data_IF_350318918535
#
_entry.id   IF_350318918535
#
_cell.length_a   1.000
_cell.length_b   1.000
_cell.length_c   1.000
_cell.angle_alpha   90.00
_cell.angle_beta   90.00
_cell.angle_gamma   90.00
#
_symmetry.space_group_name_H-M   'P 1'
#
loop_
_entity.id
_entity.type
_entity.pdbx_description
1 polymer ?
#
# COMPACT_ATOMS: atom_id res chain seq x y z
N UNK A 1 34.54 18.09 30.34
CA UNK A 1 33.85 17.63 29.37
C UNK A 1 33.49 16.10 28.43
N UNK A 2 33.25 15.62 28.83
CA UNK A 2 33.35 13.97 28.44
C UNK A 2 32.68 14.10 26.81
N UNK A 3 33.77 13.73 25.44
CA UNK A 3 33.04 13.95 24.49
C UNK A 3 32.87 12.52 24.05
N UNK A 4 32.13 12.51 23.19
CA UNK A 4 31.49 11.01 22.71
C UNK A 4 32.84 10.16 21.61
N UNK A 5 33.67 10.84 21.53
CA UNK A 5 35.09 10.21 20.93
C UNK A 5 36.19 9.80 22.62
N UNK A 6 35.71 9.90 23.82
CA UNK A 6 36.50 9.92 24.54
C UNK A 6 35.70 8.62 25.58
N UNK A 7 34.78 7.86 25.03
CA UNK A 7 34.01 6.64 25.16
C UNK A 7 34.64 5.64 25.10
N UNK A 8 34.85 4.50 25.49
CA UNK A 8 35.06 2.60 25.24
C UNK A 8 33.99 2.59 23.99
N UNK A 9 34.38 1.74 22.81
CA UNK A 9 33.97 1.68 22.08
C UNK A 9 32.70 0.67 22.12
N UNK A 10 32.57 -0.20 23.46
CA UNK A 10 31.22 -0.67 23.95
C UNK A 10 29.79 0.11 24.03
N UNK A 11 30.40 1.30 24.79
CA UNK A 11 29.48 2.32 25.45
C UNK A 11 28.94 2.94 23.84
N UNK A 12 29.79 3.27 23.21
CA UNK A 12 29.74 4.42 21.54
C UNK A 12 28.41 3.22 21.05
N UNK A 13 29.27 1.55 21.50
CA UNK A 13 27.70 0.65 20.83
C UNK A 13 26.30 0.56 21.17
N UNK A 14 26.59 0.82 22.49
CA UNK A 14 25.16 0.75 22.94
C UNK A 14 24.73 2.17 22.74
N UNK A 15 25.51 3.72 22.55
CA UNK A 15 24.75 4.72 22.04
C UNK A 15 24.49 4.40 20.62
N UNK A 16 24.92 3.40 19.89
CA UNK A 16 24.34 3.31 18.24
C UNK A 16 22.70 2.19 18.64
N UNK A 17 23.32 1.45 19.30
CA UNK A 17 21.88 0.59 19.59
C UNK A 17 20.67 1.55 20.29
N UNK A 18 21.02 2.11 21.17
CA UNK A 18 20.16 3.38 20.82
C UNK A 18 19.51 3.99 20.48
N UNK A 19 19.95 4.85 19.41
CA UNK A 19 19.22 5.38 18.08
C UNK A 19 17.99 5.52 17.84
N UNK A 20 17.07 5.97 17.82
CA UNK A 20 15.60 5.58 17.26
C UNK A 20 15.42 5.65 15.86
N UNK A 21 16.26 5.78 15.28
CA UNK A 21 16.44 6.28 13.14
C UNK A 21 17.68 5.47 12.69
N UNK A 22 17.42 4.90 11.46
CA UNK A 22 18.47 4.29 10.56
C UNK A 22 19.37 5.48 10.27
N UNK A 23 18.70 6.42 10.28
CA UNK A 23 19.79 7.53 9.28
C UNK A 23 20.31 8.41 10.30
N UNK A 24 19.99 8.22 11.69
CA UNK A 24 20.39 9.02 12.93
C UNK A 24 21.93 7.94 13.01
N UNK A 25 21.91 6.58 13.24
CA UNK A 25 23.09 5.45 13.02
C UNK A 25 23.84 5.73 11.60
N UNK A 26 22.80 6.35 10.48
CA UNK A 26 24.49 6.67 9.65
C UNK A 26 24.82 7.80 9.72
N UNK A 27 24.47 9.06 10.46
CA UNK A 27 24.90 10.11 9.96
C UNK A 27 25.84 10.15 11.64
N UNK A 28 25.71 9.14 12.69
CA UNK A 28 26.26 9.26 13.58
C UNK A 28 27.72 8.55 13.13
N UNK A 29 28.01 7.12 12.43
CA UNK A 29 28.73 6.61 11.94
C UNK A 29 29.67 7.48 10.63
N UNK A 30 29.21 8.35 10.26
CA UNK A 30 29.87 9.42 9.26
C UNK A 30 30.31 10.57 9.95
N UNK A 31 30.28 10.84 10.90
CA UNK A 31 30.87 11.98 11.42
C UNK A 31 32.54 12.16 11.94
N UNK A 32 32.78 11.06 12.18
CA UNK A 32 34.31 10.92 12.15
C UNK A 32 34.63 9.56 12.16
N UNK A 33 36.40 9.41 11.95
CA UNK A 33 36.87 7.93 11.54
C UNK A 33 36.46 6.90 12.85
N UNK A 34 36.18 7.45 14.14
CA UNK A 34 35.95 6.30 15.34
C UNK A 34 34.46 5.69 15.07
N UNK A 35 33.87 6.42 14.80
CA UNK A 35 32.40 6.53 14.62
C UNK A 35 31.94 5.35 13.86
N UNK A 36 32.97 5.53 12.19
CA UNK A 36 32.75 4.95 11.12
C UNK A 36 33.50 3.68 11.66
N UNK A 37 34.91 3.90 12.25
CA UNK A 37 35.17 2.50 12.89
C UNK A 37 34.43 1.39 13.80
N UNK A 38 33.67 2.08 14.58
CA UNK A 38 32.28 1.29 15.48
C UNK A 38 31.56 0.87 14.70
N UNK A 39 30.94 1.70 13.53
CA UNK A 39 29.77 1.01 13.17
C UNK A 39 30.30 0.06 11.99
N UNK A 40 31.21 0.07 11.35
CA UNK A 40 31.95 -0.60 10.40
C UNK A 40 32.07 -2.00 10.92
N UNK A 41 32.28 -2.23 12.01
CA UNK A 41 33.44 -3.28 13.01
C UNK A 41 32.42 -4.74 12.34
N UNK A 42 32.95 -5.49 12.10
CA UNK A 42 31.94 -7.09 11.58
C UNK A 42 31.08 -6.92 12.42
N UNK A 43 29.79 -7.52 12.21
CA UNK A 43 28.82 -7.70 13.09
C UNK A 43 27.88 -6.37 13.73
N UNK A 44 28.77 -5.60 13.78
CA UNK A 44 28.43 -4.32 14.95
C UNK A 44 27.06 -3.92 13.81
N UNK A 45 27.29 -3.81 12.34
CA UNK A 45 26.31 -3.12 11.57
C UNK A 45 24.73 -3.64 12.00
N UNK A 46 24.96 -5.14 11.48
CA UNK A 46 24.19 -6.24 11.55
C UNK A 46 23.30 -5.56 13.23
N UNK A 47 24.11 -5.91 14.20
CA UNK A 47 23.43 -5.78 15.85
C UNK A 47 23.50 -4.34 15.64
N UNK A 48 23.17 -2.91 15.37
CA UNK A 48 23.10 -1.84 15.34
C UNK A 48 21.52 -1.56 14.69
N UNK A 49 21.77 -1.69 13.66
CA UNK A 49 20.35 -1.34 12.47
C UNK A 49 19.57 -3.11 13.07
N UNK A 50 19.71 -3.92 13.06
CA UNK A 50 18.62 -4.81 14.08
C UNK A 50 18.10 -4.05 15.45
N UNK A 51 18.62 -3.67 16.25
CA UNK A 51 18.27 -3.25 17.31
C UNK A 51 17.26 -1.73 16.91
N UNK A 52 17.59 -1.38 15.89
CA UNK A 52 17.05 0.22 15.71
C UNK A 52 15.51 -0.21 15.37
N UNK A 53 15.51 -1.83 14.18
CA UNK A 53 13.88 -2.19 13.33
C UNK A 53 13.51 -2.70 14.46
N UNK A 54 14.39 -3.25 15.86
CA UNK A 54 13.33 -4.28 16.08
C UNK A 54 12.41 -3.29 17.42
N UNK A 55 12.67 -2.03 17.58
CA UNK A 55 12.42 -0.80 18.77
C UNK A 55 11.19 0.25 17.89
N UNK A 56 11.45 0.67 16.63
CA UNK A 56 10.71 1.50 15.72
C UNK A 56 9.20 0.93 15.55
N UNK A 57 8.31 1.47 15.75
CA UNK A 57 7.13 1.19 15.21
C UNK A 57 6.64 1.56 13.53
N UNK A 58 7.58 2.46 13.45
CA UNK A 58 7.53 2.38 11.74
C UNK A 58 7.98 1.66 10.91
N UNK A 59 8.65 0.28 11.63
CA UNK A 59 9.47 -0.74 11.03
C UNK A 59 8.46 -2.00 11.44
N UNK A 60 7.15 -2.41 12.02
CA UNK A 60 6.77 -3.04 12.68
C UNK A 60 6.05 -4.08 11.53
N UNK A 61 5.56 -3.87 10.19
CA UNK A 61 5.62 -4.74 8.77
C UNK A 61 7.10 -5.42 8.44
N UNK A 62 8.14 -4.52 8.63
CA UNK A 62 8.75 -4.74 7.86
C UNK A 62 10.02 -6.21 7.63
N UNK A 63 9.57 -7.02 8.44
CA UNK A 63 9.65 -7.98 8.87
C UNK A 63 8.87 -9.45 8.24
N UNK A 64 7.78 -9.00 8.33
CA UNK A 64 6.79 -10.09 7.43
C UNK A 64 6.82 -9.86 6.37
N UNK A 65 7.74 -8.59 5.69
CA UNK A 65 7.40 -7.77 4.57
C UNK A 65 8.42 -8.45 3.53
N UNK A 66 9.82 -8.10 4.60
CA UNK A 66 10.96 -9.03 3.96
C UNK A 66 10.96 -10.86 3.46
N UNK A 67 10.04 -11.83 4.30
CA UNK A 67 9.83 -12.88 4.03
C UNK A 67 8.67 -12.91 2.80
N UNK A 68 7.81 -12.03 2.80
CA UNK A 68 7.06 -11.94 1.71
C UNK A 68 7.33 -11.47 0.54
N UNK A 69 8.25 -10.51 0.38
CA UNK A 69 9.18 -10.00 -0.99
C UNK A 69 10.20 -11.37 -1.80
N UNK A 70 10.84 -11.93 -0.37
CA UNK A 70 11.66 -13.14 -1.06
C UNK A 70 10.90 -14.05 -1.69
N UNK A 71 9.62 -14.30 -0.90
CA UNK A 71 8.83 -15.19 -1.82
C UNK A 71 8.57 -15.08 -3.42
N UNK A 72 7.68 -13.57 -3.28
CA UNK A 72 7.85 -13.50 -4.92
C UNK A 72 8.63 -12.83 -5.47
N UNK A 73 9.64 -12.64 -5.37
CA UNK A 73 10.96 -12.71 -6.29
C UNK A 73 11.12 -14.02 -6.49
N UNK A 74 11.21 -15.00 -5.69
CA UNK A 74 11.32 -16.57 -6.00
C UNK A 74 10.44 -16.63 -7.03
N UNK A 75 8.75 -16.66 -7.10
CA UNK A 75 8.13 -16.91 -7.97
C UNK A 75 7.79 -16.02 -9.27
N UNK A 76 8.48 -14.22 -9.39
CA UNK A 76 9.01 -13.86 -10.17
C UNK A 76 9.63 -14.36 -11.13
N UNK A 77 10.80 -15.36 -10.81
CA UNK A 77 11.30 -16.41 -11.57
C UNK A 77 11.03 -17.22 -12.48
N UNK A 78 10.09 -17.71 -12.13
CA UNK A 78 9.17 -18.76 -12.32
C UNK A 78 7.99 -18.26 -13.83
N UNK A 79 7.84 -16.98 -12.92
CA UNK A 79 6.78 -16.35 -14.10
C UNK A 79 7.86 -15.38 -15.66
N UNK A 80 9.01 -15.10 -15.29
CA UNK A 80 10.15 -14.57 -16.56
C UNK A 80 9.41 -15.84 -17.94
N UNK A 81 9.32 -17.26 -17.22
CA UNK A 81 9.55 -18.20 -18.32
C UNK A 81 7.36 -18.99 -18.13
N UNK A 82 6.90 -18.41 -17.74
CA UNK A 82 5.28 -19.47 -17.35
C UNK A 82 4.52 -18.16 -17.12
N UNK A 83 3.32 -18.26 -17.60
CA UNK A 83 2.09 -17.13 -17.23
C UNK A 83 1.41 -17.41 -16.32
N UNK A 84 1.49 -18.94 -14.70
CA UNK A 84 0.76 -18.90 -14.03
C UNK A 84 2.47 -19.94 -13.55
N UNK A 85 1.82 -19.87 -11.77
CA UNK A 85 3.01 -20.82 -11.20
C UNK A 85 2.76 -22.39 -11.34
N UNK A 86 3.59 -23.15 -11.27
CA UNK A 86 3.49 -24.54 -11.12
C UNK A 86 2.62 -24.98 -9.50
N UNK A 87 1.77 -26.32 -9.92
CA UNK A 87 1.50 -26.71 -8.44
C UNK A 87 2.39 -26.94 -7.19
N UNK A 88 3.99 -27.35 -7.79
CA UNK A 88 4.61 -27.56 -7.06
C UNK A 88 5.19 -26.24 -6.27
N UNK A 89 4.94 -25.15 -7.28
CA UNK A 89 5.91 -23.94 -6.26
C UNK A 89 4.41 -23.48 -5.95
N UNK A 90 3.69 -23.54 -5.69
CA UNK A 90 2.14 -22.95 -4.82
C UNK A 90 2.24 -23.36 -3.27
N UNK A 91 2.33 -22.37 -2.52
CA UNK A 91 2.78 -22.43 -1.60
C UNK A 91 1.52 -22.99 -0.52
N UNK A 92 1.58 -23.97 0.75
CA UNK A 92 0.69 -24.55 1.22
C UNK A 92 -0.19 -23.88 2.54
N UNK A 93 -0.49 -24.59 2.86
CA UNK A 93 -1.49 -23.74 4.39
C UNK A 93 -0.29 -23.13 5.13
N UNK A 94 0.41 -24.25 5.72
CA UNK A 94 1.73 -24.07 6.71
C UNK A 94 2.45 -23.01 6.33
N UNK A 95 2.99 -22.74 4.84
CA UNK A 95 3.28 -21.66 4.67
C UNK A 95 2.65 -20.15 4.58
N UNK A 96 1.53 -20.40 4.45
CA UNK A 96 0.58 -19.14 4.37
C UNK A 96 0.57 -18.66 5.74
N UNK A 97 0.41 -19.79 6.89
CA UNK A 97 0.63 -19.60 8.44
C UNK A 97 1.68 -18.58 8.88
N UNK A 98 2.86 -19.27 8.22
CA UNK A 98 4.16 -18.32 8.74
C UNK A 98 4.47 -17.39 7.53
N UNK A 99 3.55 -16.66 6.51
CA UNK A 99 3.99 -15.76 6.18
C UNK A 99 2.86 -14.72 7.06
N UNK A 100 1.99 -14.91 7.50
CA UNK A 100 0.99 -14.02 8.47
C UNK A 100 1.81 -13.88 9.85
N UNK A 101 2.47 -14.74 10.45
CA UNK A 101 3.24 -14.29 11.52
C UNK A 101 4.58 -15.27 11.46
N UNK A 102 5.51 -14.59 10.67
CA UNK A 102 6.76 -14.29 10.56
C UNK A 102 7.61 -14.77 11.95
N UNK A 103 8.59 -15.75 12.32
CA UNK A 103 9.11 -15.55 13.36
C UNK A 103 10.41 -14.88 13.62
N UNK A 104 10.61 -13.93 15.07
CA UNK A 104 11.70 -13.02 14.84
C UNK A 104 12.87 -13.56 14.89
N UNK A 105 13.12 -15.12 14.64
CA UNK A 105 14.17 -15.61 14.53
C UNK A 105 15.29 -14.81 13.05
N UNK A 106 14.26 -14.83 11.90
CA UNK A 106 14.09 -14.15 10.89
C UNK A 106 15.55 -13.18 11.07
N UNK A 107 15.29 -12.22 11.84
CA UNK A 107 16.33 -11.61 12.57
C UNK A 107 17.44 -12.15 12.70
N UNK A 108 17.91 -12.89 12.73
CA UNK A 108 19.20 -13.52 12.92
C UNK A 108 19.77 -13.42 11.76
N UNK A 109 19.63 -13.76 10.44
CA UNK A 109 19.82 -13.39 9.68
C UNK A 109 20.58 -11.67 8.93
N UNK A 110 21.86 -11.59 8.50
CA UNK A 110 22.26 -10.17 7.93
C UNK A 110 21.66 -9.56 7.25
N UNK A 111 21.40 -10.47 6.35
CA UNK A 111 20.38 -10.45 4.63
C UNK A 111 19.08 -9.90 5.10
N UNK A 112 17.96 -10.43 5.93
CA UNK A 112 16.71 -9.37 6.54
C UNK A 112 17.48 -8.50 6.83
N UNK A 113 18.01 -7.53 7.81
CA UNK A 113 18.50 -6.57 8.16
C UNK A 113 18.50 -5.93 7.20
N UNK A 114 19.54 -5.82 6.60
CA UNK A 114 20.00 -5.53 5.00
C UNK A 114 19.21 -4.99 3.99
N UNK A 115 18.25 -6.03 3.57
CA UNK A 115 16.92 -5.66 2.84
C UNK A 115 15.83 -4.80 3.34
N UNK A 116 15.78 -4.63 5.11
CA UNK A 116 14.93 -3.19 5.57
C UNK A 116 15.60 -1.82 5.34
N UNK A 117 17.07 -2.06 5.77
CA UNK A 117 17.59 -1.07 5.74
C UNK A 117 17.51 -0.15 4.24
N UNK A 118 18.05 -1.26 3.67
CA UNK A 118 17.55 -0.89 1.69
C UNK A 118 16.28 -0.39 1.29
N UNK A 119 15.29 -1.36 1.95
CA UNK A 119 14.08 -0.63 1.57
C UNK A 119 13.38 0.83 2.17
N UNK A 120 14.06 1.31 3.64
CA UNK A 120 14.14 2.15 3.84
C UNK A 120 14.73 3.49 3.52
N UNK A 121 15.51 2.94 2.71
CA UNK A 121 16.23 4.20 2.23
C UNK A 121 15.47 4.32 0.49
N UNK A 122 15.32 3.22 -0.19
CA UNK A 122 14.65 3.43 -1.37
C UNK A 122 13.44 4.16 -1.81
N UNK A 123 12.26 3.37 -0.67
CA UNK A 123 11.24 4.18 -0.26
C UNK A 123 11.10 5.82 0.07
N UNK A 124 12.16 6.08 0.18
CA UNK A 124 12.49 7.49 0.39
C UNK A 124 11.86 8.31 -0.96
N UNK A 125 12.34 7.65 -2.25
CA UNK A 125 11.97 8.35 -3.64
C UNK A 125 10.63 8.72 -3.88
N UNK A 126 9.36 7.64 -3.42
CA UNK A 126 8.30 7.77 -3.24
C UNK A 126 7.97 9.22 -2.14
N UNK A 127 8.27 9.33 -1.30
CA UNK A 127 8.21 10.77 -0.27
C UNK A 127 8.79 11.65 -0.86
N UNK A 128 9.51 11.75 -1.46
CA UNK A 128 10.54 12.85 -2.48
C UNK A 128 9.85 13.48 -3.38
N UNK A 129 8.96 12.60 -4.04
CA UNK A 129 7.86 12.73 -5.02
C UNK A 129 6.57 13.47 -3.99
N UNK A 130 6.37 13.08 -3.23
CA UNK A 130 5.31 13.33 -2.47
C UNK A 130 5.45 14.67 -1.77
N UNK A 131 6.71 14.89 -1.19
CA UNK A 131 7.17 16.45 -1.23
C UNK A 131 7.37 17.57 -2.50
N UNK A 132 7.57 17.28 -3.27
CA UNK A 132 7.49 17.56 -4.36
C UNK A 132 6.57 19.09 -5.11
N UNK A 133 6.71 20.38 -5.65
CA UNK A 133 5.66 21.38 -5.27
C UNK A 133 4.79 20.86 -6.55
N UNK A 134 5.41 20.41 -7.86
CA UNK A 134 5.04 20.66 -9.03
C UNK A 134 4.12 19.15 -9.37
N UNK A 135 4.17 18.01 -8.57
CA UNK A 135 3.76 16.79 -8.24
C UNK A 135 2.88 16.93 -7.10
N UNK A 136 3.02 17.52 -6.01
CA UNK A 136 1.62 18.00 -5.08
C UNK A 136 0.56 18.55 -6.09
N UNK A 137 1.15 19.89 -6.63
CA UNK A 137 0.20 21.28 -7.56
C UNK A 137 -0.95 20.04 -8.48
N UNK A 138 0.07 18.90 -8.86
CA UNK A 138 -0.90 18.06 -9.91
C UNK A 138 -1.93 16.90 -9.04
N UNK A 139 -1.16 16.57 -8.08
CA UNK A 139 -2.03 15.43 -7.11
C UNK A 139 -3.32 16.32 -6.67
N UNK A 140 -3.16 17.43 -5.69
CA UNK A 140 -4.12 18.72 -5.51
C UNK A 140 -5.20 18.60 -6.18
N UNK A 141 -4.99 19.40 -7.90
CA UNK A 141 -5.85 19.60 -8.70
C UNK A 141 -6.37 18.20 -9.31
N UNK A 142 -6.09 16.86 -9.40
CA UNK A 142 -6.37 15.60 -9.87
C UNK A 142 -7.49 15.50 -8.94
N UNK A 143 -8.58 15.78 -7.96
CA UNK A 143 -9.65 15.50 -6.98
C UNK A 143 -10.72 14.56 -8.06
N UNK A 144 -11.40 14.88 -8.92
CA UNK A 144 -12.42 14.85 -9.44
C UNK A 144 -12.29 13.45 -10.39
N UNK A 145 -11.79 12.75 -9.78
CA UNK A 145 -11.33 11.91 -10.57
C UNK A 145 -10.69 10.27 -10.21
N UNK A 146 -10.60 10.61 -8.57
CA UNK A 146 -9.75 9.35 -7.69
C UNK A 146 -11.14 8.49 -6.99
N UNK A 147 -12.18 9.07 -6.79
CA UNK A 147 -13.26 7.83 -6.10
C UNK A 147 -14.33 7.77 -7.29
N UNK A 148 -14.31 8.68 -7.97
CA UNK A 148 -15.58 8.35 -9.08
C UNK A 148 -15.49 7.59 -10.25
N UNK A 149 -15.89 6.56 -10.58
CA UNK A 149 -15.34 5.81 -12.06
C UNK A 149 -15.55 7.21 -13.28
N UNK A 150 -14.13 6.59 -13.83
CA UNK A 150 -13.85 6.83 -14.95
C UNK A 150 -13.35 8.80 -15.23
N UNK A 151 -12.06 8.92 -15.71
CA UNK A 151 -11.29 9.93 -16.28
C UNK A 151 -12.13 10.25 -17.78
N UNK A 152 -12.75 11.45 -17.66
CA UNK A 152 -12.71 12.23 -18.81
C UNK A 152 -11.56 13.31 -18.93
N UNK A 153 -10.20 12.90 -19.11
CA UNK A 153 -9.24 13.75 -18.73
C UNK A 153 -9.24 14.78 -20.36
N UNK A 154 -9.58 15.80 -20.46
CA UNK A 154 -9.45 17.10 -20.84
C UNK A 154 -8.38 17.51 -20.41
N UNK A 155 -7.04 17.40 -20.71
CA UNK A 155 -5.95 18.10 -20.46
C UNK A 155 -4.66 17.92 -20.42
N UNK A 156 -3.84 19.25 -21.45
CA UNK A 156 -2.41 18.62 -21.69
C UNK A 156 -1.80 18.23 -20.13
N UNK A 157 -1.79 17.90 -19.24
CA UNK A 157 -0.58 17.91 -17.62
C UNK A 157 0.25 17.84 -18.42
N UNK A 158 1.45 18.67 -17.67
CA UNK A 158 2.45 18.67 -17.12
C UNK A 158 3.27 17.22 -16.51
N UNK A 159 3.81 16.29 -17.48
CA UNK A 159 3.95 15.34 -17.20
C UNK A 159 4.84 15.49 -15.51
N UNK A 160 4.89 14.37 -14.31
CA UNK A 160 5.77 14.60 -13.34
C UNK A 160 7.47 14.21 -13.78
N UNK A 161 7.54 15.29 -13.99
CA UNK A 161 9.00 14.82 -14.77
C UNK A 161 10.09 14.90 -13.99
N UNK A 162 11.48 14.51 -13.31
CA UNK A 162 12.20 14.61 -12.67
C UNK A 162 12.81 16.11 -11.81
N UNK A 163 12.33 17.26 -12.96
CA UNK A 163 13.13 18.28 -12.86
C UNK A 163 12.33 19.46 -13.32
N UNK A 164 11.79 19.99 -11.70
CA UNK A 164 11.23 21.00 -11.92
C UNK A 164 11.66 21.19 -10.01
N UNK A 165 12.50 22.40 -9.84
CA UNK A 165 13.08 22.98 -8.81
C UNK A 165 11.82 22.82 -7.87
N UNK A 166 12.11 22.60 -6.44
CA UNK A 166 10.84 23.07 -5.15
C UNK A 166 10.44 22.40 -4.46
N UNK A 167 10.85 21.88 -3.10
CA UNK A 167 10.19 21.28 -1.98
C UNK A 167 8.75 21.94 -1.71
N UNK A 168 7.45 21.63 -1.11
CA UNK A 168 6.28 22.13 -0.90
C UNK A 168 6.76 23.12 0.20
N UNK A 169 6.16 24.21 -0.01
CA UNK A 169 5.78 25.25 1.56
C UNK A 169 5.82 24.17 2.95
N UNK A 170 4.94 23.89 2.88
CA UNK A 170 4.33 22.67 4.12
C UNK A 170 5.65 22.04 4.76
N UNK A 171 5.98 21.52 4.00
CA UNK A 171 7.03 20.08 4.25
C UNK A 171 8.54 21.06 4.77
N UNK A 172 8.79 22.23 3.70
CA UNK A 172 10.01 22.84 4.26
C UNK A 172 10.12 23.78 5.66
N UNK A 173 8.95 24.14 5.68
CA UNK A 173 8.53 24.89 6.71
C UNK A 173 8.80 23.84 8.27
N UNK A 174 8.72 22.64 8.35
CA UNK A 174 8.90 21.88 9.20
C UNK A 174 10.54 21.54 9.89
N UNK A 175 10.29 21.34 11.64
CA UNK A 175 11.42 21.10 12.06
C UNK A 175 11.91 19.78 11.48
N UNK A 176 13.55 19.92 11.43
CA UNK A 176 13.94 18.36 10.80
C UNK A 176 13.59 17.35 11.75
N UNK A 177 12.95 17.29 13.16
CA UNK A 177 12.62 15.94 14.27
C UNK A 177 11.11 15.77 13.17
N UNK A 178 10.55 16.58 13.20
CA UNK A 178 8.75 16.84 11.77
C UNK A 178 8.87 16.24 10.83
N UNK A 179 10.09 16.43 9.70
CA UNK A 179 10.84 15.65 8.54
C UNK A 179 10.67 14.39 8.55
N UNK A 180 11.47 14.01 9.79
CA UNK A 180 11.88 12.55 9.97
C UNK A 180 10.75 12.36 10.60
N UNK A 181 9.99 12.71 11.28
CA UNK A 181 8.23 11.84 11.45
C UNK A 181 7.55 11.78 10.18
N UNK A 182 7.39 12.68 9.62
CA UNK A 182 6.29 12.86 8.12
C UNK A 182 6.90 11.74 7.90
N UNK A 183 8.46 11.36 7.18
CA UNK A 183 8.85 9.91 6.82
C UNK A 183 8.64 8.69 7.22
N UNK A 184 8.80 9.24 9.08
CA UNK A 184 8.20 7.46 9.11
C UNK A 184 7.21 7.35 9.03
N UNK A 185 6.35 8.48 9.23
CA UNK A 185 4.35 7.71 9.09
C UNK A 185 4.21 7.64 7.78
N UNK A 186 5.03 8.04 6.78
CA UNK A 186 4.92 8.05 5.33
C UNK A 186 5.01 6.16 4.90
N UNK A 187 6.68 5.54 5.69
CA UNK A 187 7.10 4.73 5.01
C UNK A 187 6.06 3.07 6.29
N UNK A 188 6.11 3.50 7.21
CA UNK A 188 4.77 2.94 7.79
C UNK A 188 3.23 2.51 7.38
N UNK A 189 2.87 3.40 6.64
CA UNK A 189 1.52 3.47 6.24
C UNK A 189 1.67 2.46 4.37
N UNK A 190 3.05 3.20 4.06
CA UNK A 190 3.54 2.19 2.93
C UNK A 190 3.54 0.70 3.06
N UNK A 191 4.34 0.24 4.05
CA UNK A 191 4.68 -0.63 4.09
C UNK A 191 3.25 -1.62 4.62
N UNK A 192 2.40 -1.09 5.46
CA UNK A 192 1.27 -1.71 6.39
C UNK A 192 0.33 -2.17 5.06
N UNK A 193 0.16 -1.01 4.07
CA UNK A 193 -0.40 -1.34 2.55
C UNK A 193 0.56 -2.65 1.81
N UNK A 194 1.98 -2.24 1.36
CA UNK A 194 2.41 -3.26 1.10
C UNK A 194 2.31 -4.58 1.70
N UNK A 195 2.10 -5.03 2.92
CA UNK A 195 1.71 -6.31 3.57
C UNK A 195 0.45 -7.10 3.18
N UNK A 196 -0.64 -6.03 2.72
CA UNK A 196 -2.01 -6.28 2.92
C UNK A 196 -2.02 -6.80 1.03
N UNK A 197 -1.31 -5.97 -0.08
CA UNK A 197 -1.24 -6.51 -1.28
C UNK A 197 -0.99 -8.26 -1.41
N UNK A 198 0.78 -8.28 -0.83
CA UNK A 198 1.00 -9.27 -0.64
C UNK A 198 0.61 -10.52 0.30
N UNK A 199 -0.16 -10.20 1.39
CA UNK A 199 -0.99 -11.75 1.81
C UNK A 199 -2.08 -11.87 1.21
N UNK A 200 -2.44 -10.92 0.42
CA UNK A 200 -3.95 -10.91 -0.31
C UNK A 200 -3.57 -12.07 -1.85
N UNK A 201 -2.34 -11.45 -2.44
CA UNK A 201 -2.01 -12.31 -3.33
C UNK A 201 -1.38 -13.68 -2.91
N UNK A 202 -0.65 -13.79 -2.00
CA UNK A 202 -0.23 -15.04 -1.39
C UNK A 202 -1.04 -16.24 -1.18
N UNK A 203 -2.45 -15.65 -0.81
CA UNK A 203 -3.94 -16.23 -0.34
C UNK A 203 -4.04 -16.70 -1.85
N UNK A 204 -4.61 -15.71 -2.76
CA UNK A 204 -4.59 -16.41 -4.32
C UNK A 204 -3.85 -17.19 -4.94
N UNK A 205 -2.81 -17.27 -4.78
CA UNK A 205 -1.72 -18.24 -5.15
C UNK A 205 -1.70 -19.54 -4.62
N UNK A 206 -1.85 -19.30 -3.25
CA UNK A 206 -2.15 -20.87 -2.36
C UNK A 206 -2.64 -21.96 -2.67
N UNK A 207 -2.67 -23.10 -2.61
CA UNK A 207 -3.20 -24.36 -2.75
C UNK A 207 -4.19 -24.56 -1.40
N UNK A 208 -5.34 -24.70 -1.55
CA UNK A 208 -5.94 -24.65 0.24
C UNK A 208 -6.81 -26.35 0.06
N UNK A 209 -6.57 -26.78 1.32
CA UNK A 209 -6.98 -28.09 1.23
C UNK A 209 -8.88 -28.39 0.58
N UNK A 210 -9.48 -27.09 1.59
CA UNK A 210 -11.22 -26.85 1.83
C UNK A 210 -10.84 -25.46 1.27
N UNK A 211 -12.59 -24.86 1.02
CA UNK A 211 -13.01 -23.85 1.27
C UNK A 211 -12.96 -23.04 2.31
N UNK A 212 -13.29 -23.96 3.77
CA UNK A 212 -13.27 -23.22 4.78
C UNK A 212 -11.51 -22.54 4.98
N UNK A 213 -10.37 -23.57 4.55
CA UNK A 213 -9.58 -23.04 5.52
C UNK A 213 -8.90 -21.46 4.13
N UNK A 214 -9.20 -21.65 2.94
CA UNK A 214 -9.04 -19.97 2.30
C UNK A 214 -9.99 -19.02 2.81
N UNK A 215 -11.33 -19.25 2.98
CA UNK A 215 -12.10 -18.59 3.84
C UNK A 215 -11.48 -17.56 4.67
N UNK A 216 -10.53 -18.77 5.52
CA UNK A 216 -10.14 -18.75 7.16
C UNK A 216 -9.03 -17.81 6.81
N UNK A 217 -7.91 -17.09 6.04
CA UNK A 217 -6.75 -16.41 5.69
C UNK A 217 -7.45 -15.49 5.04
N UNK A 218 -8.38 -15.20 4.11
CA UNK A 218 -9.26 -14.41 3.52
C UNK A 218 -9.21 -13.47 4.75
N UNK A 219 -10.19 -13.94 5.45
CA UNK A 219 -11.20 -13.25 6.81
C UNK A 219 -9.77 -13.03 7.53
N UNK A 220 -8.73 -12.95 7.89
CA UNK A 220 -7.49 -12.73 8.68
C UNK A 220 -6.52 -11.56 7.86
N UNK A 221 -7.06 -11.31 6.17
CA UNK A 221 -6.50 -10.02 5.80
C UNK A 221 -7.09 -9.58 6.02
N UNK A 222 -8.67 -9.27 5.97
CA UNK A 222 -9.79 -8.62 5.60
C UNK A 222 -9.84 -8.28 7.45
N UNK A 223 -9.70 -8.40 8.17
CA UNK A 223 -9.62 -8.05 9.62
C UNK A 223 -8.10 -7.43 9.68
N UNK A 224 -7.46 -7.55 9.09
CA UNK A 224 -6.02 -6.29 9.22
C UNK A 224 -6.03 -5.29 8.30
N UNK A 225 -7.01 -5.62 7.34
CA UNK A 225 -7.29 -4.08 6.53
C UNK A 225 -8.30 -3.44 7.02
N UNK A 226 -9.23 -3.61 7.38
CA UNK A 226 -10.81 -3.66 6.94
C UNK A 226 -11.10 -3.26 8.91
N UNK A 227 -10.78 -4.19 9.52
CA UNK A 227 -11.18 -3.71 10.60
C UNK A 227 -10.05 -4.03 11.89
N UNK A 228 -9.18 -3.13 11.81
CA UNK A 228 -8.15 -3.93 12.27
C UNK A 228 -8.29 -2.11 14.03
N UNK A 229 -8.64 -3.09 14.98
CA UNK A 229 -8.58 -2.06 16.16
C UNK A 229 -7.44 -1.59 16.71
N UNK A 230 -6.00 -2.08 16.61
CA UNK A 230 -4.94 -1.81 16.77
C UNK A 230 -4.67 -0.70 16.24
N UNK A 231 -4.93 -0.89 14.81
CA UNK A 231 -4.77 0.91 13.98
C UNK A 231 -4.95 2.07 14.64
N UNK A 232 -3.86 2.86 14.77
CA UNK A 232 -4.31 4.53 15.61
C UNK A 232 -5.43 4.79 14.31
N UNK A 233 -6.17 5.93 14.38
CA UNK A 233 -7.27 6.94 13.30
C UNK A 233 -5.73 7.53 12.63
N UNK A 234 -4.80 7.99 12.88
CA UNK A 234 -3.84 9.06 12.34
C UNK A 234 -3.27 7.84 11.29
N UNK A 235 -3.02 6.43 12.02
CA UNK A 235 -2.47 5.51 11.17
C UNK A 235 -2.94 4.74 9.52
N UNK A 236 -4.59 5.28 10.45
CA UNK A 236 -5.93 5.00 9.08
C UNK A 236 -5.95 6.17 8.18
N UNK A 237 -5.72 7.28 8.89
CA UNK A 237 -5.37 8.65 7.68
C UNK A 237 -4.32 8.48 6.71
N UNK A 238 -2.87 7.88 7.44
CA UNK A 238 -1.72 7.77 6.66
C UNK A 238 -1.89 6.68 5.17
N UNK A 239 -2.68 5.73 5.92
CA UNK A 239 -2.63 4.65 4.39
C UNK A 239 -3.77 5.23 3.93
N UNK A 240 -4.80 6.17 4.42
CA UNK A 240 -5.75 6.49 3.07
C UNK A 240 -5.10 7.22 1.97
N UNK A 241 -4.25 8.07 2.78
CA UNK A 241 -3.10 9.22 2.18
C UNK A 241 -2.08 8.23 1.24
N UNK A 242 -1.82 7.44 1.36
CA UNK A 242 -0.57 6.57 0.43
C UNK A 242 -1.54 6.47 -0.10
N UNK A 243 -2.90 5.53 -0.40
CA UNK A 243 -3.68 5.22 -1.44
C UNK A 243 -3.77 5.88 -2.66
N UNK A 244 -4.67 6.91 -2.13
CA UNK A 244 -5.14 8.41 -3.16
C UNK A 244 -3.93 8.21 -3.60
N UNK A 245 -2.75 9.17 -3.06
CA UNK A 245 -1.24 9.54 -4.03
C UNK A 245 -0.90 8.33 -4.86
N UNK A 246 -0.01 7.37 -3.98
CA UNK A 246 0.57 6.56 -4.64
C UNK A 246 0.03 5.27 -5.86
N UNK A 247 -1.17 4.92 -5.07
CA UNK A 247 -2.18 3.73 -5.85
C UNK A 247 -2.98 4.61 -7.14
N UNK A 248 -3.89 5.92 -6.21
CA UNK A 248 -5.06 6.39 -7.42
C UNK A 248 -4.42 7.50 -8.27
N UNK A 249 -3.58 8.04 -7.86
CA UNK A 249 -2.90 9.32 -8.77
C UNK A 249 -1.59 8.66 -9.17
N UNK A 250 -0.26 8.52 -9.03
CA UNK A 250 0.52 8.01 -9.04
C UNK A 250 0.82 6.85 -10.43
N UNK A 251 -0.30 5.71 -10.12
CA UNK A 251 -0.67 4.79 -11.23
C UNK A 251 -1.64 5.55 -12.53
N UNK A 252 -2.58 6.04 -12.10
CA UNK A 252 -2.83 6.31 -13.02
C UNK A 252 -2.46 7.61 -13.91
N UNK A 253 -1.17 8.05 -13.25
CA UNK A 253 -0.60 8.97 -14.07
C UNK A 253 0.36 8.47 -14.97
N UNK A 254 0.60 7.13 -14.31
CA UNK A 254 1.58 6.20 -15.73
C UNK A 254 1.09 5.35 -16.43
N UNK A 255 -0.36 5.35 -16.10
CA UNK A 255 -1.01 4.62 -17.38
C UNK A 255 -1.74 5.43 -18.46
N UNK A 256 -2.43 6.67 -18.15
CA UNK A 256 -2.81 7.53 -19.13
C UNK A 256 -2.28 7.95 -20.33
N UNK A 257 -1.06 7.23 -20.94
CA UNK A 257 -1.00 7.04 -22.08
C UNK A 257 -0.04 6.07 -22.61
N UNK A 258 -0.27 4.68 -21.94
CA UNK A 258 0.20 3.51 -21.75
C UNK A 258 -0.45 2.52 -23.02
N UNK A 259 -1.48 2.83 -23.61
CA UNK A 259 -1.41 1.66 -24.81
C UNK A 259 -2.66 1.09 -24.38
N UNK A 260 -3.94 0.37 -24.97
CA UNK A 260 -4.48 -0.90 -24.57
C UNK A 260 -4.08 -2.20 -24.03
N UNK A 261 -5.44 -2.77 -23.25
CA UNK A 261 -5.02 -3.80 -22.56
C UNK A 261 -4.08 -5.04 -23.40
N UNK A 262 -4.40 -5.09 -24.79
CA UNK A 262 -3.59 -5.99 -25.88
C UNK A 262 -2.18 -5.47 -25.72
N UNK A 263 -2.28 -4.45 -25.82
CA UNK A 263 -0.01 -3.83 -25.78
C UNK A 263 0.33 -4.57 -24.15
N UNK A 264 -0.25 -4.63 -23.03
CA UNK A 264 0.19 -5.33 -22.17
C UNK A 264 -0.10 -6.54 -21.48
N UNK A 265 -0.74 -7.46 -22.39
CA UNK A 265 -0.90 -8.56 -22.34
C UNK A 265 -0.78 -9.24 -23.17
N UNK A 266 0.01 -10.22 -22.92
CA UNK A 266 0.75 -11.28 -24.24
C UNK A 266 -0.34 -11.82 -25.29
N UNK A 267 -0.26 -11.62 -26.77
CA UNK A 267 -1.17 -12.00 -27.36
C UNK A 267 -0.17 -13.16 -28.35
N UNK A 268 -0.50 -15.02 -27.19
CA UNK A 268 0.49 -15.44 -27.76
C UNK A 268 -0.57 -16.33 -28.78
N UNK A 269 0.36 -16.94 -29.98
CA UNK A 269 -0.73 -18.18 -30.63
C UNK A 269 -1.30 -19.00 -29.96
N UNK A 270 -2.06 -19.57 -30.44
CA UNK A 270 -3.01 -20.86 -29.54
C UNK A 270 -2.14 -22.12 -29.53
N UNK A 271 -1.14 -22.20 -30.25
CA UNK A 271 -0.43 -23.14 -29.98
C UNK A 271 1.18 -23.24 -29.15
N UNK A 272 0.77 -22.08 -28.17
CA UNK A 272 2.36 -21.93 -27.51
C UNK A 272 1.38 -22.30 -25.94
N UNK A 273 0.88 -22.47 -25.46
CA UNK A 273 0.40 -22.10 -24.08
C UNK A 273 -0.45 -24.15 -23.73
N UNK A 274 -0.30 -24.23 -22.69
CA UNK A 274 -0.49 -25.71 -22.18
C UNK A 274 -1.83 -25.90 -22.26
N UNK A 275 -2.85 -25.15 -22.61
CA UNK A 275 -4.12 -25.47 -22.44
C UNK A 275 -5.09 -24.93 -24.24
N UNK A 276 -4.28 -24.09 -24.95
CA UNK A 276 -4.46 -23.67 -26.29
C UNK A 276 -5.32 -22.35 -26.14
N UNK A 277 -4.98 -21.56 -24.97
CA UNK A 277 -5.59 -20.25 -24.97
C UNK A 277 -4.60 -19.42 -24.42
N UNK A 278 -4.64 -17.68 -25.28
CA UNK A 278 -3.59 -17.00 -24.98
C UNK A 278 -3.84 -16.08 -23.88
N UNK A 279 -2.54 -15.65 -23.18
CA UNK A 279 -3.09 -14.90 -21.57
C UNK A 279 -3.86 -14.14 -22.21
N UNK A 280 -4.30 -13.20 -23.22
CA UNK A 280 -5.47 -12.15 -23.29
C UNK A 280 -6.39 -12.99 -23.60
N UNK A 281 -6.55 -13.72 -23.68
CA UNK A 281 -8.46 -14.52 -23.61
C UNK A 281 -8.77 -15.06 -22.10
N UNK A 282 -7.50 -15.53 -21.90
CA UNK A 282 -7.59 -16.02 -20.16
C UNK A 282 -8.18 -14.60 -19.20
N UNK A 283 -7.34 -13.55 -19.57
CA UNK A 283 -7.99 -12.20 -19.20
C UNK A 283 -9.39 -12.03 -19.40
N UNK A 284 -9.69 -11.82 -20.51
CA UNK A 284 -11.07 -11.48 -21.01
C UNK A 284 -12.16 -12.28 -20.61
N UNK A 285 -11.84 -13.56 -20.48
CA UNK A 285 -12.76 -14.36 -19.90
C UNK A 285 -13.13 -14.31 -18.33
N UNK A 286 -12.18 -14.15 -17.98
CA UNK A 286 -12.43 -13.98 -16.36
C UNK A 286 -13.24 -12.17 -16.03
N UNK A 287 -12.91 -11.30 -16.62
CA UNK A 287 -13.26 -10.07 -16.66
C UNK A 287 -14.75 -10.21 -16.80
N UNK A 288 -15.24 -11.17 -18.41
CA UNK A 288 -16.59 -11.23 -18.68
C UNK A 288 -17.28 -12.39 -17.58
N UNK A 289 -16.55 -12.82 -16.72
CA UNK A 289 -17.14 -14.08 -15.61
C UNK A 289 -17.38 -15.13 -16.81
N UNK A 290 -16.83 -15.64 -17.73
CA UNK A 290 -16.87 -16.50 -18.49
C UNK A 290 -16.62 -18.03 -17.14
N UNK A 291 -17.00 -18.93 -17.72
CA UNK A 291 -16.32 -20.35 -16.86
C UNK A 291 -15.32 -20.91 -18.04
N UNK A 292 -15.02 -20.66 -19.06
CA UNK A 292 -14.46 -21.15 -20.04
C UNK A 292 -13.70 -20.37 -20.88
N UNK A 293 -12.30 -20.05 -21.72
CA UNK A 293 -12.15 -18.57 -22.53
C UNK A 293 -13.05 -19.17 -24.04
N UNK A 294 -13.10 -20.33 -24.12
CA UNK A 294 -14.11 -20.88 -25.54
C UNK A 294 -15.16 -20.70 -25.53
N UNK A 295 -15.70 -19.65 -24.61
CA UNK A 295 -17.00 -18.74 -24.46
C UNK A 295 -17.33 -17.27 -25.16
N UNK A 296 -15.96 -17.15 -25.34
CA UNK A 296 -16.03 -15.28 -25.61
C UNK A 296 -16.36 -15.28 -26.97
N UNK A 297 -16.77 -14.21 -27.42
CA UNK A 297 -16.90 -14.07 -29.17
C UNK A 297 -15.79 -13.80 -29.88
N UNK A 298 -15.60 -14.56 -31.16
CA UNK A 298 -14.93 -13.85 -31.91
C UNK A 298 -14.18 -12.77 -32.23
N UNK A 299 -15.21 -11.85 -32.19
CA UNK A 299 -14.51 -10.67 -32.56
C UNK A 299 -14.45 -9.61 -31.43
N UNK A 300 -14.02 -9.82 -29.79
CA UNK A 300 -14.22 -9.41 -28.90
C UNK A 300 -12.74 -8.31 -29.14
N UNK A 301 -11.79 -8.68 -29.74
CA UNK A 301 -10.53 -8.02 -30.04
C UNK A 301 -10.94 -6.53 -30.64
N UNK A 302 -11.85 -6.15 -31.08
CA UNK A 302 -12.44 -4.90 -31.44
C UNK A 302 -12.96 -4.21 -30.26
N UNK A 303 -12.97 -4.73 -29.52
CA UNK A 303 -14.09 -4.21 -28.05
C UNK A 303 -13.01 -3.59 -27.08
N UNK A 304 -11.50 -4.17 -27.26
CA UNK A 304 -10.39 -3.92 -25.86
C UNK A 304 -10.08 -2.51 -26.21
N UNK A 305 -10.41 -1.71 -27.51
CA UNK A 305 -9.75 0.18 -27.44
C UNK A 305 -9.85 0.67 -26.06
N UNK A 306 -11.15 0.44 -25.20
CA UNK A 306 -11.35 1.35 -24.50
C UNK A 306 -11.98 0.60 -23.01
N UNK A 307 -13.20 -0.04 -23.33
CA UNK A 307 -14.34 -1.04 -22.25
C UNK A 307 -13.20 -1.69 -21.29
N UNK A 308 -12.34 -2.27 -21.32
CA UNK A 308 -11.55 -3.19 -20.39
C UNK A 308 -10.28 -2.24 -19.80
N UNK A 309 -10.01 -0.34 -20.24
CA UNK A 309 -8.95 -0.61 -19.47
C UNK A 309 -9.02 0.04 -18.28
N UNK A 310 -9.82 0.49 -17.89
CA UNK A 310 -10.40 1.27 -16.46
C UNK A 310 -10.26 -0.06 -15.40
N UNK A 311 -10.89 -1.39 -15.88
CA UNK A 311 -10.86 -2.73 -15.02
C UNK A 311 -9.50 -2.96 -14.82
N UNK A 312 -8.41 -2.88 -16.33
CA UNK A 312 -7.37 -3.79 -16.25
C UNK A 312 -6.37 -2.70 -14.79
N UNK A 313 -6.93 -1.50 -15.26
CA UNK A 313 -5.76 -0.70 -14.13
C UNK A 313 -6.30 -1.12 -12.98
N UNK A 314 -7.32 -1.01 -12.22
CA UNK A 314 -7.86 -1.88 -11.27
C UNK A 314 -6.78 -3.12 -10.74
N UNK A 315 -7.44 -3.71 -11.56
CA UNK A 315 -6.09 -4.95 -11.09
C UNK A 315 -4.93 -4.75 -11.14
N UNK A 316 -4.21 -4.43 -12.23
CA UNK A 316 -3.17 -3.99 -12.02
C UNK A 316 -2.70 -3.26 -10.41
N UNK A 317 -3.64 -2.10 -9.89
CA UNK A 317 -3.90 -1.09 -8.44
C UNK A 317 -3.58 -2.50 -7.90
N UNK A 318 -4.61 -3.44 -7.76
CA UNK A 318 -4.47 -4.47 -6.60
C UNK A 318 -2.80 -5.36 -6.57
N UNK A 319 -2.42 -5.64 -7.63
CA UNK A 319 -1.41 -5.97 -7.62
C UNK A 319 0.40 -5.39 -7.47
N UNK A 320 0.12 -4.15 -8.10
CA UNK A 320 1.28 -3.10 -7.79
C UNK A 320 1.89 -2.79 -6.35
N UNK A 321 3.23 -2.97 -6.42
CA UNK A 321 4.25 -2.85 -5.51
C UNK A 321 4.85 -1.41 -5.36
N UNK A 322 5.24 -1.02 -4.18
CA UNK A 322 6.03 0.37 -4.32
C UNK A 322 7.21 0.09 -5.41
N UNK A 323 7.80 -0.81 -5.20
CA UNK A 323 9.33 -1.20 -6.08
C UNK A 323 8.71 -0.93 -7.67
N UNK A 324 7.58 -1.42 -7.88
CA UNK A 324 7.09 -1.53 -9.18
C UNK A 324 6.27 -0.29 -9.84
N UNK A 325 6.18 0.60 -8.47
CA UNK A 325 5.41 1.88 -8.89
C UNK A 325 6.94 2.71 -9.16
N UNK A 326 7.77 2.84 -8.89
CA UNK A 326 9.07 3.39 -9.17
C UNK A 326 9.88 2.44 -10.40
N UNK A 327 10.07 0.97 -10.87
CA UNK A 327 10.49 0.78 -12.17
C UNK A 327 9.76 1.46 -12.88
N UNK A 328 8.08 1.60 -12.95
CA UNK A 328 7.03 2.26 -14.33
C UNK A 328 7.55 3.71 -13.90
N UNK A 329 8.09 4.29 -12.94
CA UNK A 329 8.34 5.97 -13.11
C UNK A 329 9.39 5.98 -13.87
N UNK A 330 10.05 5.58 -13.56
CA UNK A 330 11.75 5.42 -14.44
C UNK A 330 11.40 5.24 -15.46
N UNK A 331 10.79 4.19 -16.08
CA UNK A 331 10.62 3.14 -17.25
C UNK A 331 9.86 4.43 -18.37
N UNK A 332 8.19 4.54 -18.00
CA UNK A 332 7.61 4.88 -18.90
C UNK A 332 7.34 6.38 -18.07
N UNK A 333 8.04 6.97 -17.44
CA UNK A 333 7.47 8.57 -17.18
C UNK A 333 8.66 9.12 -16.85
N UNK A 334 9.72 9.12 -16.63
CA UNK A 334 10.85 9.79 -16.24
C UNK A 334 12.14 9.34 -17.67
N UNK A 335 12.03 8.33 -18.16
CA UNK A 335 12.59 7.80 -19.73
C UNK A 335 12.01 7.61 -20.61
N UNK A 336 11.44 9.24 -21.45
CA UNK A 336 11.11 8.41 -23.01
C UNK A 336 11.23 7.32 -23.42
N UNK A 337 12.90 7.69 -23.62
CA UNK A 337 13.52 7.18 -24.27
C UNK A 337 13.38 5.33 -24.47
N UNK A 338 13.51 4.78 -22.94
CA UNK A 338 12.94 3.51 -22.62
C UNK A 338 11.65 3.26 -22.95
N UNK A 339 10.82 3.65 -23.17
CA UNK A 339 9.22 3.66 -23.48
C UNK A 339 9.13 2.45 -24.32
N UNK A 340 9.83 2.67 -25.88
CA UNK A 340 9.55 1.47 -26.68
C UNK A 340 10.47 0.30 -27.05
N UNK A 341 11.60 0.61 -25.96
CA UNK A 341 11.77 -1.25 -25.61
C UNK A 341 11.39 -2.05 -23.96
N UNK A 342 10.44 -1.17 -23.75
CA UNK A 342 9.68 -1.86 -22.66
C UNK A 342 8.80 -2.65 -22.80
N UNK A 343 9.05 -4.42 -22.07
CA UNK A 343 8.48 -5.49 -22.63
C UNK A 343 7.22 -5.59 -21.51
N UNK A 344 6.35 -4.86 -21.99
CA UNK A 344 4.99 -4.69 -21.10
C UNK A 344 4.75 -5.53 -20.98
N UNK A 345 4.09 -6.86 -21.65
CA UNK A 345 3.62 -8.54 -21.51
C UNK A 345 4.36 -8.86 -20.53
N UNK A 346 5.75 -8.94 -20.62
CA UNK A 346 7.10 -9.84 -19.79
C UNK A 346 6.68 -8.84 -18.49
N UNK A 347 6.12 -8.03 -18.18
CA UNK A 347 6.37 -7.29 -16.69
C UNK A 347 4.89 -7.49 -16.19
N UNK A 348 3.89 -7.30 -17.07
CA UNK A 348 2.36 -7.73 -16.27
C UNK A 348 2.28 -9.58 -15.81
N UNK A 349 2.83 -10.52 -16.99
CA UNK A 349 3.01 -11.83 -16.50
C UNK A 349 4.15 -11.01 -15.09
N UNK A 350 5.63 -11.29 -14.75
CA UNK A 350 6.05 -11.03 -13.69
C UNK A 350 4.90 -10.40 -12.25
N UNK A 351 4.27 -9.55 -12.76
CA UNK A 351 3.13 -9.21 -11.28
C UNK A 351 2.22 -10.90 -11.25
N UNK A 352 2.15 -11.55 -11.80
CA UNK A 352 1.66 -12.44 -11.82
C UNK A 352 -0.03 -12.59 -11.67
N UNK A 353 -0.42 -11.64 -12.96
CA UNK A 353 -1.79 -10.93 -12.87
C UNK A 353 -2.74 -12.24 -13.29
N UNK A 354 -2.83 -13.19 -14.32
CA UNK A 354 -3.12 -14.39 -14.67
C UNK A 354 -3.69 -15.81 -13.07
N UNK A 355 -2.79 -15.28 -12.15
CA UNK A 355 -2.72 -16.37 -11.03
C UNK A 355 -3.90 -15.36 -10.11
N UNK A 356 -4.33 -14.10 -10.46
CA UNK A 356 -5.47 -13.80 -9.56
C UNK A 356 -6.77 -14.06 -9.39
N UNK A 357 -7.33 -14.39 -10.52
CA UNK A 357 -8.25 -14.79 -10.90
C UNK A 357 -9.06 -16.33 -10.16
N UNK A 358 -8.32 -17.14 -9.42
CA UNK A 358 -8.16 -18.28 -9.31
C UNK A 358 -7.88 -18.61 -7.97
N UNK A 359 -9.09 -19.61 -7.72
CA UNK A 359 -9.11 -20.22 -5.81
C UNK A 359 -8.08 -21.90 -6.72
N UNK A 360 -7.29 -22.47 -5.40
CA UNK A 360 -6.81 -23.46 -6.11
C UNK A 360 -7.55 -24.62 -5.25
N UNK A 361 -8.45 -25.72 -5.19
CA UNK A 361 -8.49 -26.43 -3.76
C UNK A 361 -7.84 -27.39 -4.43
N UNK A 362 -7.51 -28.17 -3.43
CA UNK A 362 -7.12 -29.88 -3.66
C UNK A 362 -8.22 -31.10 -3.65
N UNK A 363 -8.56 -31.44 -4.40
CA UNK A 363 -9.33 -32.59 -4.53
C UNK A 363 -8.68 -34.28 -4.29
N UNK A 364 -9.86 -35.24 -3.87
CA UNK A 364 -9.36 -36.08 -2.94
C UNK A 364 -8.21 -37.50 -3.98
N UNK A 365 -8.34 -36.94 -5.35
CA UNK A 365 -7.15 -37.86 -6.09
C UNK A 365 -6.36 -37.37 -6.68
N UNK A 366 -5.62 -36.77 -5.82
CA UNK A 366 -3.98 -35.63 -5.74
C UNK A 366 -4.23 -34.92 -7.38
N UNK A 367 -5.62 -34.28 -7.38
CA UNK A 367 -5.93 -33.43 -8.17
C UNK A 367 -5.90 -32.05 -8.15
N UNK A 368 -6.53 -30.82 -8.43
CA UNK A 368 -7.05 -29.86 -8.21
C UNK A 368 -7.97 -29.25 -9.32
N UNK A 369 -8.92 -28.45 -8.57
CA UNK A 369 -9.79 -27.59 -8.98
C UNK A 369 -9.39 -25.82 -8.90
N UNK A 370 -9.72 -25.32 -9.88
CA UNK A 370 -9.97 -23.56 -9.77
C UNK A 370 -11.23 -23.04 -9.93
N UNK A 371 -11.38 -22.45 -9.12
CA UNK A 371 -12.82 -21.83 -8.64
C UNK A 371 -12.60 -20.12 -8.89
N UNK A 372 -13.42 -19.76 -9.83
CA UNK A 372 -13.98 -17.71 -9.59
C UNK A 372 -13.71 -17.80 -7.99
N UNK A 373 -12.67 -16.59 -8.00
CA UNK A 373 -13.37 -16.24 -6.36
C UNK A 373 -13.37 -14.19 -6.70
N UNK A 374 -14.07 -13.97 -6.23
CA UNK A 374 -14.10 -12.44 -5.97
C UNK A 374 -13.44 -12.13 -4.29
N UNK A 375 -12.54 -12.08 -4.33
CA UNK A 375 -11.47 -11.92 -2.97
C UNK A 375 -11.73 -10.27 -2.99
N UNK A 376 -12.00 -9.67 -1.72
CA UNK A 376 -11.48 -8.55 -0.89
C UNK A 376 -10.95 -8.12 -1.21
N UNK A 377 -10.99 -6.82 -2.11
CA UNK A 377 -9.77 -5.75 -2.85
C UNK A 377 -9.26 -5.45 -1.74
N UNK A 378 -7.74 -4.82 -1.65
CA UNK A 378 -6.63 -3.83 -0.83
C UNK A 378 -7.59 -2.58 -1.46
N UNK A 379 -8.61 -1.73 -1.05
CA UNK A 379 -9.11 -0.49 -1.45
C UNK A 379 -8.83 0.24 -0.26
N UNK A 380 -9.07 1.62 -0.29
CA UNK A 380 -9.31 2.72 0.87
C UNK A 380 -10.11 1.83 2.30
N UNK A 381 -9.26 2.21 3.47
CA UNK A 381 -9.27 2.04 4.65
C UNK A 381 -10.83 2.88 5.11
N UNK A 382 -11.49 2.81 4.32
CA UNK A 382 -12.95 3.35 4.82
C UNK A 382 -13.26 2.85 6.23
N UNK A 383 -13.99 1.22 5.80
CA UNK A 383 -14.68 0.36 6.84
C UNK A 383 -13.39 0.79 7.92
N UNK A 384 -12.32 0.41 7.79
CA UNK A 384 -11.25 0.95 9.28
C UNK A 384 -11.52 2.01 10.11
N UNK A 385 -11.81 3.11 9.10
CA UNK A 385 -11.73 4.44 10.14
C UNK A 385 -12.65 4.31 10.12
N UNK A 386 -14.09 4.00 9.44
CA UNK A 386 -15.77 4.23 10.18
C UNK A 386 -15.47 3.07 11.90
N UNK A 387 -15.07 2.00 11.59
CA UNK A 387 -14.72 1.38 12.76
C UNK A 387 -14.37 2.09 14.02
N UNK A 388 -13.24 3.16 13.36
CA UNK A 388 -12.39 3.87 14.77
C UNK A 388 -13.27 4.99 15.28
N UNK A 389 -14.14 5.39 14.09
CA UNK A 389 -14.81 6.67 14.53
C UNK A 389 -15.97 6.27 15.59
N UNK A 390 -16.75 4.93 14.96
CA UNK A 390 -17.75 4.35 15.34
C UNK A 390 -17.35 4.05 16.86
N UNK A 391 -16.30 3.27 17.08
CA UNK A 391 -15.54 3.42 18.29
C UNK A 391 -14.93 4.45 19.59
N UNK A 392 -14.48 5.45 18.40
CA UNK A 392 -14.10 6.67 19.77
C UNK A 392 -15.77 6.86 19.88
N UNK A 393 -16.43 7.70 19.03
CA UNK A 393 -18.09 7.76 19.89
C UNK A 393 -18.78 7.13 20.75
N UNK A 394 -18.60 6.27 20.12
CA UNK A 394 -19.15 5.21 21.42
C UNK A 394 -18.60 5.52 23.01
N UNK A 395 -17.29 5.61 22.80
CA UNK A 395 -16.65 6.16 24.41
C UNK A 395 -16.67 7.47 24.29
N UNK A 396 -17.27 8.24 23.68
CA UNK A 396 -17.77 10.18 24.38
C UNK A 396 -18.95 9.75 24.38
N UNK A 397 -19.72 8.31 24.40
CA UNK A 397 -21.50 8.72 25.10
C UNK A 397 -21.88 9.39 26.50
N UNK A 398 -20.48 8.73 27.26
CA UNK A 398 -20.55 9.25 28.43
C UNK A 398 -20.48 10.68 28.75
N UNK A 399 -20.26 11.55 27.64
CA UNK A 399 -20.07 12.95 27.75
C UNK A 399 -20.95 13.99 26.80
N UNK A 400 -20.76 15.33 26.85
CA UNK A 400 -21.38 16.35 25.79
C UNK A 400 -21.58 16.34 24.59
N UNK A 401 -20.45 15.67 23.80
CA UNK A 401 -20.28 15.17 22.67
C UNK A 401 -21.00 14.30 21.99
N UNK A 402 -22.04 13.40 22.54
CA UNK A 402 -22.93 12.26 22.20
C UNK A 402 -24.12 13.34 21.37
N UNK A 403 -24.47 14.14 22.64
CA UNK A 403 -25.64 14.83 22.47
C UNK A 403 -25.42 15.64 20.87
N UNK A 404 -24.17 16.38 20.79
CA UNK A 404 -23.90 16.84 19.88
C UNK A 404 -23.65 15.99 18.26
N UNK A 405 -23.24 14.84 18.31
CA UNK A 405 -23.57 13.70 17.62
C UNK A 405 -24.69 13.58 16.98
N UNK A 406 -25.85 13.58 18.19
CA UNK A 406 -26.99 12.78 18.00
C UNK A 406 -28.32 13.52 17.69
N UNK A 407 -28.17 15.11 17.65
CA UNK A 407 -29.13 16.14 17.31
C UNK A 407 -29.85 15.97 16.14
N UNK A 408 -29.14 15.42 15.13
CA UNK A 408 -29.57 15.34 13.96
C UNK A 408 -30.55 14.23 13.82
N UNK A 409 -31.00 13.13 14.11
CA UNK A 409 -31.43 11.71 14.30
C UNK A 409 -32.61 11.73 15.54
N UNK A 410 -33.71 11.58 15.61
CA UNK A 410 -34.28 10.99 16.08
C UNK A 410 -34.96 9.46 15.86
N UNK A 411 -34.52 8.24 16.78
CA UNK A 411 -34.88 6.75 16.65
C UNK A 411 -34.35 5.98 17.45
N UNK A 412 -34.95 5.05 17.54
CA UNK A 412 -34.53 4.24 18.67
C UNK A 412 -34.15 2.69 18.22
N UNK A 413 -33.02 2.80 16.91
CA UNK A 413 -32.07 1.77 16.81
C UNK A 413 -30.50 2.50 17.57
N UNK A 414 -29.99 2.06 18.49
CA UNK A 414 -28.80 2.76 18.51
C UNK A 414 -27.34 2.60 18.20
N UNK A 415 -27.30 1.21 17.77
CA UNK A 415 -26.24 0.78 17.36
C UNK A 415 -25.80 1.23 15.49
N UNK A 416 -27.19 0.88 14.88
CA UNK A 416 -27.31 0.88 13.32
C UNK A 416 -27.12 2.28 12.93
N UNK A 417 -27.95 3.28 13.37
CA UNK A 417 -27.87 4.45 13.63
C UNK A 417 -26.37 5.15 14.00
N UNK A 418 -25.38 4.48 14.89
CA UNK A 418 -24.44 5.20 14.76
C UNK A 418 -23.58 5.41 13.94
N UNK A 419 -23.47 3.94 13.47
CA UNK A 419 -22.41 3.56 12.33
C UNK A 419 -22.51 4.02 10.98
N UNK A 420 -24.01 4.80 10.88
CA UNK A 420 -24.50 5.41 9.33
C UNK A 420 -24.27 6.67 9.80
N UNK A 421 -24.46 7.31 11.11
CA UNK A 421 -23.81 8.68 11.33
C UNK A 421 -21.92 9.24 10.83
N UNK A 422 -21.82 8.10 11.80
CA UNK A 422 -20.23 7.89 11.58
C UNK A 422 -19.67 7.78 9.63
N UNK A 423 -20.56 7.37 8.98
CA UNK A 423 -20.47 7.17 7.99
C UNK A 423 -21.02 8.60 7.34
N UNK A 424 -21.48 8.92 7.32
CA UNK A 424 -22.13 10.62 6.52
C UNK A 424 -21.17 11.50 6.87
N UNK A 425 -20.55 11.58 7.93
CA UNK A 425 -19.89 12.28 8.62
C UNK A 425 -18.62 12.25 7.83
N UNK A 426 -18.11 11.10 7.95
CA UNK A 426 -16.85 10.71 6.84
C UNK A 426 -17.46 11.32 5.49
N UNK A 427 -18.48 10.43 4.91
CA UNK A 427 -18.41 11.06 3.25
C UNK A 427 -18.50 12.72 3.21
N UNK A 428 -19.24 13.16 3.93
CA UNK A 428 -19.52 14.45 4.06
C UNK A 428 -17.73 15.08 4.14
N UNK A 429 -16.92 15.08 5.30
CA UNK A 429 -15.69 14.89 5.12
C UNK A 429 -14.47 14.47 4.11
N UNK A 430 -14.78 13.49 3.35
CA UNK A 430 -14.21 13.29 2.43
C UNK A 430 -14.38 14.20 1.20
N UNK A 431 -15.40 14.50 1.15
CA UNK A 431 -15.81 15.51 -0.17
C UNK A 431 -15.68 16.94 -0.08
N UNK A 432 -15.55 17.61 0.76
CA UNK A 432 -15.08 18.59 1.19
C UNK A 432 -13.82 19.25 1.84
N UNK A 433 -13.51 18.91 3.66
CA UNK A 433 -12.83 19.15 4.73
C UNK A 433 -11.40 18.49 4.24
N UNK A 434 -11.56 17.33 3.55
CA UNK A 434 -10.34 16.45 3.44
C UNK A 434 -9.71 17.32 2.09
N UNK A 435 -10.83 16.99 0.88
CA UNK A 435 -9.83 17.62 -0.28
C UNK A 435 -8.88 19.06 -0.70
N UNK A 436 -9.93 20.07 0.73
CA UNK A 436 -9.51 21.23 0.81
C UNK A 436 -8.28 21.41 1.86
N UNK A 437 -8.36 20.75 2.91
CA UNK A 437 -7.24 20.95 4.12
C UNK A 437 -6.35 19.78 4.32
N UNK A 438 -6.72 18.34 4.25
CA UNK A 438 -5.78 17.15 4.89
C UNK A 438 -5.32 16.90 3.74
N UNK A 439 -5.74 16.93 2.44
CA UNK A 439 -5.54 15.72 1.28
C UNK A 439 -4.10 16.53 0.69
N UNK A 440 -2.97 15.83 0.89
CA UNK A 440 -1.27 16.08 0.99
C UNK A 440 -0.75 16.79 2.23
N UNK A 441 -1.45 16.86 2.98
CA UNK A 441 -1.18 17.92 4.31
C UNK A 441 -0.81 16.69 5.59
N UNK A 442 -1.71 15.43 5.44
CA UNK A 442 -1.34 14.69 6.56
C UNK A 442 -0.36 14.30 7.58
N UNK A 443 0.66 13.96 6.29
CA UNK A 443 1.96 13.97 7.08
C UNK A 443 3.04 14.68 7.90
N UNK A 444 2.62 16.24 7.65
CA UNK A 444 2.90 17.64 7.98
C UNK A 444 2.45 17.87 9.16
N UNK A 445 0.97 17.28 9.37
CA UNK A 445 0.71 17.64 10.61
C UNK A 445 0.77 17.13 12.09
N UNK A 446 0.76 17.58 13.14
CA UNK A 446 0.55 16.48 13.92
C UNK A 446 -0.66 17.15 14.82
N UNK A 447 -1.53 16.06 15.00
CA UNK A 447 -2.83 16.07 15.34
C UNK A 447 -2.69 14.70 16.39
N UNK A 448 -3.64 14.83 17.22
CA UNK A 448 -4.20 13.74 18.40
C UNK A 448 -4.75 12.71 17.35
N UNK A 449 -5.27 11.89 18.05
CA UNK A 449 -6.12 10.97 17.36
C UNK A 449 -7.77 11.78 18.35
N UNK A 450 -7.68 12.40 18.95
CA UNK A 450 -9.25 13.36 19.45
C UNK A 450 -9.17 14.27 18.34
N UNK A 451 -7.85 15.45 18.14
CA UNK A 451 -8.20 16.33 17.11
C UNK A 451 -8.46 15.72 16.00
N UNK A 452 -8.09 15.18 15.41
CA UNK A 452 -8.07 13.96 14.23
C UNK A 452 -9.88 13.76 14.46
N UNK A 453 -10.52 12.88 15.49
CA UNK A 453 -11.58 12.72 15.36
C UNK A 453 -12.52 13.82 15.40
N UNK A 454 -12.66 14.72 16.26
CA UNK A 454 -13.07 16.26 16.44
C UNK A 454 -12.80 16.55 15.04
N UNK A 455 -12.42 17.22 14.50
CA UNK A 455 -12.25 17.54 12.67
C UNK A 455 -13.06 16.73 12.27
N UNK A 456 -12.84 15.28 12.19
CA UNK A 456 -13.86 14.72 10.93
C UNK A 456 -15.15 14.67 11.78
N UNK A 457 -15.25 14.74 12.82
CA UNK A 457 -16.70 14.35 13.38
C UNK A 457 -16.89 16.16 13.64
N UNK A 458 -17.66 16.80 12.16
CA UNK A 458 -18.22 18.18 12.46
C UNK A 458 -18.37 18.79 14.02
N UNK A 459 -17.81 18.87 14.97
CA UNK A 459 -18.54 19.60 16.40
C UNK A 459 -18.05 20.82 16.11
N UNK A 460 -16.88 21.42 15.36
CA UNK A 460 -16.44 23.16 15.63
C UNK A 460 -17.51 24.09 14.60
N UNK A 461 -18.02 23.46 14.04
CA UNK A 461 -18.97 24.18 13.40
C UNK A 461 -20.31 24.60 14.10
N UNK A 462 -20.49 23.84 15.04
CA UNK A 462 -21.74 23.85 16.15
C UNK A 462 -20.76 24.67 17.38
N UNK A 463 -20.00 24.31 18.28
CA UNK A 463 -19.51 24.57 19.18
C UNK A 463 -19.01 26.32 18.73
N UNK A 464 -18.76 26.87 17.97
CA UNK A 464 -18.80 28.51 17.40
C UNK A 464 -20.18 29.12 17.37
N UNK A 465 -21.52 28.22 16.50
CA UNK A 465 -22.67 28.32 16.80
C UNK A 465 -23.38 28.70 18.26
N UNK A 466 -22.85 27.87 19.06
CA UNK A 466 -23.61 27.52 20.39
C UNK A 466 -23.14 28.58 21.40
N UNK A 467 -21.42 28.58 21.26
CA UNK A 467 -20.58 29.81 21.56
C UNK A 467 -21.39 31.18 21.51
N UNK A 468 -21.66 31.53 20.25
CA UNK A 468 -22.28 32.75 19.25
C UNK A 468 -23.66 33.18 20.11
N UNK A 469 -24.73 31.92 20.31
CA UNK A 469 -25.72 32.34 20.82
C UNK A 469 -26.01 31.83 22.20
N UNK A 470 -25.16 31.58 23.09
CA UNK A 470 -24.96 32.26 24.30
C UNK A 470 -24.65 33.64 24.72
#
# INVERSE_FOLDING_TARGET
MMTLHSLPAEVTLQIFQLLDNIDDALRLGRSCRQMYRILDRPGHRHTIMKSIIQRSEYHKHDLQLSYLTQFHAECTEIYATQPRLPMSGRPDTDMVKSFHEPSTDLFASPLVVEEIVTRWHAMKVLFDLYCKKSVRSSYLADWETSWNCSPETDGEYETAGPSTKGICDSFAQLPLLEKQRAYERFYRALTAHWVAVELTWVIRVSKHKTERDFKRWERKVYNLWADNPQRSLEEKLDIFEILDFVWHFLVSKIFDHSGTVADWIEVAPESATPHGFSPLYLYVSHMEGLSHPSQLEPDFHEALEDDYTGMFIDDLRSLIRPPHVIDLLLRLVWDPKARPHFDRPGYVRKLGLLDQSYRWEQTKADGFRTYHVDLYDIDLPDTDILSSLSAMALRAQEGELWHLITTRYRGDDINEMKWEICREQWECYKESPWNTEMRGEIFFRQETQIQLFERIINIEGELLAIRSRS
#
